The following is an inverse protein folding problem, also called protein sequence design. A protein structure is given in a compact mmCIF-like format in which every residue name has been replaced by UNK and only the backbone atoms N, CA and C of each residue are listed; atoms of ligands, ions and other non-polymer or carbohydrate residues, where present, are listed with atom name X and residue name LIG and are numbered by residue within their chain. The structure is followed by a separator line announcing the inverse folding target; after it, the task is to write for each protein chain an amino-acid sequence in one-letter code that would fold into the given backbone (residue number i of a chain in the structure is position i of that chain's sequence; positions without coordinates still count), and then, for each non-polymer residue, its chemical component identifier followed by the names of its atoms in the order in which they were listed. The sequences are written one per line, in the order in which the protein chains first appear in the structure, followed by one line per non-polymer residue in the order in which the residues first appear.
data_IF_017825336590
#
_entry.id   IF_017825336590
#
_cell.length_a   1.000
_cell.length_b   1.000
_cell.length_c   1.000
_cell.angle_alpha   90.00
_cell.angle_beta   90.00
_cell.angle_gamma   90.00
#
_symmetry.space_group_name_H-M   'P 1'
#
loop_
_entity.id
_entity.type
_entity.pdbx_description
1 polymer ?
#
# COMPACT_ATOMS: atom_id res chain seq x y z
N UNK A 1 7.13 2.80 48.09
CA UNK A 1 6.04 2.58 48.47
C UNK A 1 5.38 1.15 48.20
N UNK A 2 4.47 0.55 48.76
CA UNK A 2 3.85 -0.65 48.44
C UNK A 2 2.93 -0.50 47.23
N UNK A 3 2.01 0.98 47.29
CA UNK A 3 1.20 1.13 46.05
C UNK A 3 0.02 1.91 46.88
N UNK A 4 -0.71 2.58 46.12
CA UNK A 4 -1.65 3.27 46.63
C UNK A 4 -3.40 2.42 46.53
N UNK A 5 -3.92 3.04 47.53
CA UNK A 5 -4.99 1.98 48.12
C UNK A 5 -5.43 1.05 49.31
N UNK A 6 -6.75 1.06 49.41
CA UNK A 6 -7.23 0.26 50.82
C UNK A 6 -6.58 -1.60 50.96
N UNK A 7 -5.74 -1.67 50.15
CA UNK A 7 -5.58 -3.01 49.91
C UNK A 7 -3.61 -2.89 49.28
N UNK A 8 -3.23 -1.11 49.53
CA UNK A 8 -1.53 -1.21 48.75
C UNK A 8 -1.56 -1.71 47.50
N UNK A 9 -2.69 -2.10 46.62
CA UNK A 9 -2.88 -2.89 45.10
C UNK A 9 -2.71 -1.50 43.89
N UNK A 10 -2.10 -0.42 44.38
CA UNK A 10 -2.37 0.72 43.12
C UNK A 10 -0.63 0.71 42.64
N UNK A 11 -0.74 1.12 41.78
CA UNK A 11 1.05 1.91 40.69
C UNK A 11 1.83 1.88 41.80
N UNK A 12 2.40 1.33 42.34
CA UNK A 12 3.82 1.94 43.20
C UNK A 12 4.98 2.44 42.42
N UNK A 13 5.00 2.12 41.14
CA UNK A 13 5.98 3.26 40.18
C UNK A 13 5.29 4.40 39.11
N UNK A 14 6.16 5.36 39.44
CA UNK A 14 5.43 6.22 37.91
C UNK A 14 5.61 5.39 36.51
N UNK A 15 4.17 6.28 35.99
CA UNK A 15 4.30 5.39 34.39
C UNK A 15 5.49 6.24 33.71
N UNK A 16 6.00 5.43 32.75
CA UNK A 16 6.78 6.03 32.05
C UNK A 16 6.49 6.20 30.66
N UNK A 17 6.69 7.74 30.50
CA UNK A 17 6.44 8.14 28.73
C UNK A 17 7.76 7.86 28.04
N UNK A 18 7.58 7.66 26.95
CA UNK A 18 8.87 7.77 25.90
C UNK A 18 8.19 9.40 25.31
N UNK A 19 9.24 10.07 25.01
CA UNK A 19 8.71 11.10 24.28
C UNK A 19 9.77 10.57 22.93
N UNK A 20 8.39 11.35 21.58
CA UNK A 20 8.83 10.94 20.52
C UNK A 20 9.35 12.90 19.51
N UNK A 21 10.38 12.48 19.21
CA UNK A 21 11.17 13.69 18.57
C UNK A 21 11.03 13.76 16.85
N UNK A 22 10.51 12.41 16.11
CA UNK A 22 10.22 12.19 14.80
C UNK A 22 9.12 12.82 14.71
N UNK A 23 8.60 13.00 12.90
CA UNK A 23 7.42 13.40 12.58
C UNK A 23 6.83 12.06 11.37
N UNK A 24 7.27 10.97 12.22
CA UNK A 24 6.73 9.70 11.43
C UNK A 24 5.12 9.13 12.13
N UNK A 25 4.02 8.64 11.33
CA UNK A 25 3.00 8.00 11.93
C UNK A 25 3.83 6.75 12.66
N UNK A 26 2.89 6.19 13.21
CA UNK A 26 2.70 4.73 13.89
C UNK A 26 1.92 4.07 12.43
N UNK A 27 3.27 3.23 12.09
CA UNK A 27 2.81 2.24 10.89
C UNK A 27 3.69 2.63 9.79
N UNK A 28 4.18 4.30 9.75
CA UNK A 28 4.99 4.37 8.91
C UNK A 28 6.43 3.31 8.40
N UNK A 29 6.53 3.16 7.36
CA UNK A 29 7.24 2.62 6.63
C UNK A 29 8.49 2.87 6.02
N UNK A 30 9.57 3.18 6.71
CA UNK A 30 11.05 3.94 6.99
C UNK A 30 11.66 3.68 5.19
N UNK A 31 11.61 2.97 4.47
CA UNK A 31 11.98 1.87 3.45
C UNK A 31 10.98 2.44 2.71
N UNK A 32 10.02 3.20 2.44
CA UNK A 32 9.10 3.39 1.17
C UNK A 32 9.76 4.61 0.28
N UNK A 33 10.43 5.02 1.03
CA UNK A 33 10.81 6.54 -0.01
C UNK A 33 12.16 6.47 -0.84
N UNK A 34 12.37 5.15 -0.69
CA UNK A 34 13.77 4.11 -1.29
C UNK A 34 13.74 2.97 -2.14
N UNK A 35 12.08 3.23 -2.18
CA UNK A 35 11.45 1.65 -2.93
C UNK A 35 11.09 2.05 -4.54
N UNK A 36 10.62 3.25 -4.63
CA UNK A 36 10.65 3.63 -6.26
C UNK A 36 11.73 4.15 -6.47
N UNK A 37 12.32 3.52 -7.57
CA UNK A 37 13.34 3.91 -9.09
C UNK A 37 12.62 4.00 -9.90
N UNK A 38 12.28 5.72 -10.14
CA UNK A 38 11.60 6.25 -10.95
C UNK A 38 12.42 6.28 -12.65
N UNK A 39 13.54 6.16 -12.66
CA UNK A 39 14.38 5.64 -13.85
C UNK A 39 13.50 4.47 -14.74
N UNK A 40 13.37 3.64 -13.63
CA UNK A 40 13.11 2.00 -14.62
C UNK A 40 11.54 2.27 -14.96
N UNK A 41 10.70 2.94 -13.78
CA UNK A 41 9.37 2.93 -14.29
C UNK A 41 9.19 3.92 -15.62
N UNK A 42 10.33 4.88 -15.38
CA UNK A 42 9.97 6.21 -16.99
C UNK A 42 10.25 5.19 -18.22
N UNK A 43 11.26 4.49 -17.90
CA UNK A 43 11.96 3.35 -19.18
C UNK A 43 11.07 2.27 -19.13
N UNK A 44 10.25 1.42 -18.05
CA UNK A 44 9.42 0.61 -18.69
C UNK A 44 8.27 0.80 -19.23
N UNK A 45 7.42 2.03 -19.05
CA UNK A 45 6.03 2.99 -19.70
C UNK A 45 7.09 2.92 -21.38
N UNK A 46 8.34 3.71 -21.10
CA UNK A 46 8.50 4.43 -22.90
C UNK A 46 8.52 2.78 -23.73
N UNK A 47 9.20 1.82 -23.11
CA UNK A 47 8.87 0.80 -23.95
C UNK A 47 8.14 -0.04 -23.93
N UNK A 48 7.03 -0.05 -23.11
CA UNK A 48 6.00 -0.61 -23.58
C UNK A 48 5.02 0.32 -24.32
N UNK A 49 5.51 1.56 -24.78
CA UNK A 49 4.65 1.87 -25.87
C UNK A 49 5.43 1.64 -27.25
N UNK A 50 6.63 1.51 -27.25
CA UNK A 50 7.02 0.96 -28.94
C UNK A 50 6.89 -0.79 -29.11
N UNK A 51 5.91 -0.88 -30.33
CA UNK A 51 5.42 -1.89 -30.68
C UNK A 51 6.90 -2.01 -32.05
N UNK A 52 7.59 -3.15 -32.05
CA UNK A 52 7.99 -4.03 -33.47
C UNK A 52 7.85 -4.99 -33.78
N UNK A 53 7.41 -4.85 -35.00
CA UNK A 53 6.88 -5.58 -36.08
C UNK A 53 8.17 -6.12 -37.19
N UNK A 54 8.02 -7.32 -37.07
CA UNK A 54 8.76 -7.91 -37.70
C UNK A 54 8.22 -8.63 -39.30
N UNK A 55 8.10 -7.43 -40.53
CA UNK A 55 7.48 -7.86 -41.91
C UNK A 55 8.29 -8.36 -42.69
N UNK A 56 7.73 -8.66 -44.17
CA UNK A 56 8.72 -9.67 -45.27
C UNK A 56 9.82 -8.74 -46.09
N UNK A 57 9.47 -7.49 -45.57
CA UNK A 57 10.71 -6.55 -45.77
C UNK A 57 11.36 -5.47 -44.85
N UNK A 58 11.45 -6.57 -43.55
CA UNK A 58 12.24 -6.11 -42.52
C UNK A 58 11.26 -5.76 -40.72
N UNK A 59 11.96 -4.58 -40.31
CA UNK A 59 11.51 -4.40 -39.18
C UNK A 59 11.15 -3.09 -39.35
N UNK A 60 9.45 -2.85 -38.79
CA UNK A 60 9.06 -1.79 -38.51
C UNK A 60 8.54 -1.60 -37.40
N UNK A 61 8.69 0.15 -36.73
CA UNK A 61 8.63 -0.04 -35.30
C UNK A 61 7.26 1.30 -35.64
N UNK A 62 6.41 1.17 -34.63
CA UNK A 62 4.90 1.70 -34.14
C UNK A 62 5.14 1.94 -33.01
N UNK A 63 4.53 3.47 -32.27
CA UNK A 63 4.34 4.05 -30.76
C UNK A 63 2.67 3.68 -30.84
N UNK A 64 2.76 2.74 -29.77
CA UNK A 64 0.74 2.53 -29.94
C UNK A 64 -0.27 3.30 -29.15
N UNK A 65 0.72 4.77 -28.48
CA UNK A 65 0.39 5.86 -28.20
C UNK A 65 -0.07 7.05 -29.12
N UNK A 66 -0.70 7.57 -29.51
CA UNK A 66 -0.85 8.71 -30.58
C UNK A 66 -0.54 10.11 -29.98
N UNK A 67 -0.92 10.02 -28.76
CA UNK A 67 -1.25 11.30 -27.29
C UNK A 67 0.02 10.70 -26.56
N UNK A 68 1.65 11.33 -26.95
CA UNK A 68 2.49 10.55 -25.80
C UNK A 68 2.40 10.32 -24.50
N UNK A 69 2.57 8.77 -24.16
CA UNK A 69 2.82 8.48 -23.14
C UNK A 69 2.63 9.87 -21.68
N UNK A 70 1.68 9.51 -20.67
CA UNK A 70 2.14 10.70 -19.70
C UNK A 70 2.65 10.31 -18.22
N UNK A 71 4.06 9.93 -19.25
CA UNK A 71 4.86 8.86 -17.81
C UNK A 71 5.33 10.51 -17.01
N UNK A 72 5.10 9.75 -15.54
CA UNK A 72 5.51 10.36 -14.34
C UNK A 72 6.65 10.23 -13.72
N UNK A 73 7.86 10.97 -13.14
CA UNK A 73 8.89 10.53 -12.84
C UNK A 73 8.44 10.22 -11.16
N UNK A 74 7.29 10.19 -10.34
CA UNK A 74 6.42 10.22 -9.17
C UNK A 74 5.94 8.72 -8.98
N UNK A 75 6.48 8.19 -8.28
CA UNK A 75 5.34 6.87 -7.64
C UNK A 75 3.79 7.38 -7.35
N UNK A 76 3.26 6.11 -8.80
CA UNK A 76 2.10 6.44 -8.51
C UNK A 76 1.27 6.21 -7.18
N UNK A 77 1.15 6.92 -6.70
CA UNK A 77 0.31 6.79 -5.46
C UNK A 77 -0.66 6.18 -5.29
N UNK A 78 -0.81 5.06 -5.18
CA UNK A 78 -2.41 4.05 -4.85
C UNK A 78 -3.07 4.72 -3.63
N UNK A 79 -3.82 5.81 -4.34
CA UNK A 79 -5.00 6.13 -3.44
C UNK A 79 -5.81 4.78 -2.98
N UNK A 80 -5.66 4.19 -1.97
CA UNK A 80 -5.83 3.12 -1.49
C UNK A 80 -7.68 3.93 -0.79
N UNK A 81 -8.63 2.79 -1.65
CA UNK A 81 -9.74 3.55 -2.12
C UNK A 81 -10.59 4.26 -0.89
N UNK A 82 -9.68 4.81 -0.39
CA UNK A 82 -10.96 5.80 0.88
C UNK A 82 -12.15 6.18 -0.11
N UNK A 83 -13.34 4.95 0.05
CA UNK A 83 -14.50 5.49 0.50
C UNK A 83 -14.88 6.60 1.69
N UNK A 84 -15.36 7.25 1.49
CA UNK A 84 -15.83 8.23 2.64
C UNK A 84 -15.03 7.86 3.90
N UNK A 85 -14.16 8.25 4.10
CA UNK A 85 -13.41 7.77 5.45
C UNK A 85 -13.01 9.44 6.00
N UNK A 86 -13.56 9.73 6.88
CA UNK A 86 -12.97 10.88 7.10
C UNK A 86 -11.35 11.22 7.58
N UNK A 87 -10.94 10.04 8.11
CA UNK A 87 -9.68 9.92 8.26
C UNK A 87 -8.46 9.10 7.47
N UNK A 88 -8.56 9.24 6.20
CA UNK A 88 -7.86 8.07 5.38
C UNK A 88 -6.80 7.70 5.36
N UNK A 89 -6.11 8.18 6.85
CA UNK A 89 -4.47 7.82 7.33
C UNK A 89 -4.40 6.61 8.31
N UNK A 90 -5.59 6.28 8.41
CA UNK A 90 -5.42 5.07 9.52
C UNK A 90 -6.12 3.84 9.29
N UNK A 91 -5.45 2.74 9.56
CA UNK A 91 -5.01 1.15 8.52
C UNK A 91 -6.18 0.49 9.44
N UNK A 92 -6.91 0.83 11.03
CA UNK A 92 -7.81 0.32 11.77
C UNK A 92 -8.66 1.64 12.24
N UNK A 93 -10.20 1.40 12.20
CA UNK A 93 -11.16 2.10 12.93
C UNK A 93 -11.91 0.85 14.38
N UNK A 94 -11.72 1.44 15.54
CA UNK A 94 -12.38 0.84 16.47
C UNK A 94 -13.23 1.36 17.56
N UNK A 95 -13.90 1.14 18.32
CA UNK A 95 -14.54 2.07 18.92
C UNK A 95 -14.67 1.16 20.49
N UNK A 96 -13.75 2.22 21.37
CA UNK A 96 -13.46 2.21 22.93
C UNK A 96 -14.74 2.09 23.22
N UNK A 97 -15.61 0.48 23.91
CA UNK A 97 -16.50 0.58 24.35
C UNK A 97 -16.33 -0.05 25.78
N UNK A 98 -17.42 0.26 26.98
CA UNK A 98 -17.57 0.07 28.22
C UNK A 98 -16.87 -1.71 28.80
N UNK A 99 -16.91 -2.79 27.38
CA UNK A 99 -16.63 -4.00 27.73
C UNK A 99 -15.12 -4.32 26.65
N UNK A 100 -15.15 -3.21 26.32
CA UNK A 100 -13.15 -3.85 25.64
C UNK A 100 -13.62 -3.12 24.13
N UNK A 101 -12.56 -3.48 23.28
CA UNK A 101 -12.64 -2.87 21.83
C UNK A 101 -13.84 -3.54 20.96
N UNK A 102 -14.60 -3.04 20.03
CA UNK A 102 -15.40 -3.26 19.35
C UNK A 102 -15.14 -2.71 18.05
N UNK A 103 -14.70 -3.35 17.36
CA UNK A 103 -14.18 -2.93 15.77
C UNK A 103 -15.29 -2.87 14.87
N UNK A 104 -15.22 -1.47 14.45
CA UNK A 104 -16.63 -1.11 13.47
C UNK A 104 -16.82 -2.09 12.39
N UNK A 105 -17.11 -3.19 12.51
CA UNK A 105 -17.45 -3.58 10.54
C UNK A 105 -18.76 -3.22 10.02
N UNK A 106 -18.59 -2.35 9.12
CA UNK A 106 -19.14 -1.37 7.83
C UNK A 106 -19.58 -2.34 6.75
N UNK A 107 -20.64 -2.14 6.01
CA UNK A 107 -21.34 -3.04 5.21
C UNK A 107 -20.45 -3.39 4.46
N UNK A 108 -21.15 -5.11 3.65
CA UNK A 108 -20.40 -5.38 2.32
C UNK A 108 -20.02 -4.78 1.86
N UNK A 109 -18.58 -4.37 0.87
CA UNK A 109 -18.39 -3.86 -0.78
C UNK A 109 -16.96 -4.87 -0.81
N UNK A 110 -17.97 -6.15 -1.88
CA UNK A 110 -16.72 -7.14 -1.71
C UNK A 110 -16.00 -7.85 -1.55
N UNK A 111 -15.94 -8.97 -1.00
CA UNK A 111 -15.58 -10.58 -1.15
C UNK A 111 -15.45 -10.61 -2.54
N UNK A 112 -13.65 -10.12 -2.58
CA UNK A 112 -13.18 -10.56 -4.22
C UNK A 112 -12.65 -11.62 -3.56
N UNK A 113 -12.79 -12.67 -4.21
CA UNK A 113 -11.96 -14.18 -4.12
C UNK A 113 -10.60 -14.42 -4.56
N UNK A 114 -9.83 -14.88 -3.85
CA UNK A 114 -8.78 -15.42 -3.85
C UNK A 114 -8.61 -16.36 -5.25
N UNK A 115 -8.52 -16.32 -5.99
CA UNK A 115 -8.88 -17.08 -7.44
C UNK A 115 -6.74 -17.26 -7.13
N UNK A 116 -6.17 -17.96 -7.09
CA UNK A 116 -4.71 -18.27 -7.61
C UNK A 116 -5.00 -18.68 -8.68
N UNK A 117 -5.06 -17.63 -10.09
CA UNK A 117 -4.15 -18.70 -11.35
C UNK A 117 -2.44 -18.84 -11.24
N UNK A 118 -2.55 -19.94 -11.03
CA UNK A 118 -1.15 -21.02 -11.24
C UNK A 118 -1.01 -21.13 -12.85
N UNK A 119 -0.68 -20.14 -13.62
CA UNK A 119 -0.91 -20.66 -14.97
C UNK A 119 0.46 -21.53 -14.96
N UNK A 120 0.02 -22.64 -15.41
CA UNK A 120 0.85 -23.63 -15.80
C UNK A 120 1.42 -24.04 -17.39
N UNK A 121 2.47 -23.21 -17.22
CA UNK A 121 3.62 -23.20 -18.39
C UNK A 121 3.92 -24.62 -19.51
N UNK A 122 2.83 -25.72 -19.22
CA UNK A 122 3.62 -27.10 -19.90
C UNK A 122 2.69 -27.30 -20.88
N UNK A 123 2.64 -26.22 -22.27
CA UNK A 123 2.23 -26.59 -23.75
C UNK A 123 2.94 -25.15 -24.36
N UNK A 124 4.26 -25.09 -24.82
CA UNK A 124 4.50 -24.32 -25.86
C UNK A 124 5.79 -25.29 -26.83
N UNK A 125 5.46 -26.23 -27.23
CA UNK A 125 6.04 -27.27 -28.05
C UNK A 125 5.33 -27.51 -29.42
N UNK A 126 5.04 -26.60 -30.38
CA UNK A 126 5.68 -26.92 -32.12
C UNK A 126 5.27 -25.71 -32.65
#
# INVERSE_FOLDING_TARGET
GQGLGKREDGIAEAIRVKVKCDTAGVGHDAAEPFSFHWWDHVFNEAAANVAVEAGQDGISMKTLSERGVGISNKKPHRAGSAGSMLYGRFVKSAMLTAHGEESTKLPAGSESSEEEEKLDLSSARR
#
